data_IF_045351092703
#
_entry.id   IF_045351092703
#
_cell.length_a   1.000
_cell.length_b   1.000
_cell.length_c   1.000
_cell.angle_alpha   90.00
_cell.angle_beta   90.00
_cell.angle_gamma   90.00
#
_symmetry.space_group_name_H-M   'P 1'
#
loop_
_entity.id
_entity.type
_entity.pdbx_description
1 polymer ?
#
# COMPACT_ATOMS: atom_id res chain seq x y z
N UNK A 1 10.97 28.07 42.54
CA UNK A 1 12.12 27.17 42.16
C UNK A 1 11.22 25.82 41.46
N UNK A 2 10.15 25.54 40.41
CA UNK A 2 9.80 24.41 40.09
C UNK A 2 10.84 23.77 39.33
N UNK A 3 11.08 22.34 39.48
CA UNK A 3 12.23 21.34 38.66
C UNK A 3 10.57 20.67 37.04
N UNK A 4 11.79 21.37 36.33
CA UNK A 4 10.90 20.81 35.20
C UNK A 4 10.82 18.95 34.97
N UNK A 5 9.91 18.65 34.46
CA UNK A 5 9.43 17.20 34.05
C UNK A 5 9.74 17.34 32.74
N UNK A 6 11.39 16.64 32.32
CA UNK A 6 11.79 15.91 31.30
C UNK A 6 10.80 15.21 30.47
N UNK A 7 9.72 15.27 29.72
CA UNK A 7 8.76 14.58 29.41
C UNK A 7 9.65 13.11 28.35
N UNK A 8 10.51 12.58 28.57
CA UNK A 8 11.33 11.69 27.64
C UNK A 8 10.29 10.80 27.22
N UNK A 9 9.45 11.21 26.14
CA UNK A 9 8.68 10.37 25.00
C UNK A 9 9.65 9.35 24.49
N UNK A 10 9.83 8.16 24.55
CA UNK A 10 10.80 7.12 24.40
C UNK A 10 10.24 6.94 23.05
N UNK A 11 11.07 7.41 21.59
CA UNK A 11 10.61 6.66 20.49
C UNK A 11 11.35 5.66 20.03
N UNK A 12 10.23 4.71 19.83
CA UNK A 12 10.69 3.22 19.70
C UNK A 12 11.48 2.99 18.61
N UNK A 13 13.01 3.56 18.52
CA UNK A 13 13.71 3.25 17.96
C UNK A 13 14.26 1.71 17.58
N UNK A 14 13.58 1.11 16.76
CA UNK A 14 14.52 -0.49 16.62
C UNK A 14 13.33 -1.35 15.65
N UNK A 15 14.36 -2.13 14.83
CA UNK A 15 13.71 -2.07 13.37
C UNK A 15 12.28 -3.57 14.22
N UNK A 16 10.96 -2.68 13.49
CA UNK A 16 9.78 -3.16 14.28
C UNK A 16 9.49 -4.67 13.43
N UNK A 17 10.19 -5.80 13.53
CA UNK A 17 10.23 -7.34 13.08
C UNK A 17 8.30 -7.51 13.08
N UNK A 18 8.16 -7.72 12.15
CA UNK A 18 6.72 -7.99 12.34
C UNK A 18 6.40 -9.56 11.99
N UNK A 19 6.40 -10.49 12.87
CA UNK A 19 6.50 -11.75 13.28
C UNK A 19 5.51 -11.81 12.45
N UNK A 20 5.37 -12.53 11.57
CA UNK A 20 4.01 -12.92 10.40
C UNK A 20 4.38 -14.49 10.37
N UNK A 21 3.08 -14.99 11.00
CA UNK A 21 3.27 -16.60 10.99
C UNK A 21 2.61 -17.26 9.33
N UNK A 22 3.57 -17.88 8.70
CA UNK A 22 3.86 -18.21 7.36
C UNK A 22 2.77 -18.66 6.46
N UNK A 23 1.28 -19.43 7.73
CA UNK A 23 -0.05 -19.56 7.08
C UNK A 23 -0.56 -18.52 6.84
N UNK A 24 -0.70 -17.57 7.48
CA UNK A 24 -1.73 -15.61 7.18
C UNK A 24 -0.48 -15.24 5.92
N UNK A 25 0.65 -15.42 5.59
CA UNK A 25 1.07 -14.72 4.07
C UNK A 25 0.21 -14.95 3.23
N UNK A 26 -0.64 -16.26 2.76
CA UNK A 26 -1.10 -16.00 1.49
C UNK A 26 -2.69 -15.25 1.29
N UNK A 27 -3.27 -14.83 2.85
CA UNK A 27 -4.40 -14.37 2.93
C UNK A 27 -3.43 -12.51 3.47
N UNK A 28 -2.23 -12.42 3.95
CA UNK A 28 -2.42 -11.14 3.76
C UNK A 28 -2.50 -11.11 2.15
N UNK A 29 -1.40 -11.36 1.44
CA UNK A 29 -1.13 -11.64 0.16
C UNK A 29 -2.43 -10.85 -0.55
N UNK A 30 -3.40 -11.89 -0.61
CA UNK A 30 -4.73 -11.88 -1.40
C UNK A 30 -5.09 -10.47 -1.34
N UNK A 31 -5.54 -10.35 0.23
CA UNK A 31 -5.97 -9.24 0.46
C UNK A 31 -5.08 -7.60 -0.13
N UNK A 32 -3.82 -7.70 0.38
CA UNK A 32 -3.16 -6.68 -0.81
C UNK A 32 -3.71 -6.51 -1.89
N UNK A 33 -3.41 -7.45 -2.50
CA UNK A 33 -3.91 -7.56 -4.44
C UNK A 33 -5.03 -7.43 -4.82
N UNK A 34 -7.02 -7.32 -3.58
CA UNK A 34 -7.59 -7.44 -4.19
C UNK A 34 -8.27 -6.01 -3.65
N UNK A 35 -7.33 -5.28 -2.75
CA UNK A 35 -7.29 -4.24 -2.49
C UNK A 35 -6.50 -2.92 -3.24
N UNK A 36 -5.57 -3.48 -4.19
CA UNK A 36 -5.34 -2.67 -5.22
C UNK A 36 -6.04 -3.02 -6.47
N UNK A 37 -6.67 -3.76 -6.55
CA UNK A 37 -7.46 -3.95 -7.64
C UNK A 37 -8.71 -3.20 -7.10
N UNK A 38 -9.48 -2.97 -5.60
CA UNK A 38 -10.72 -2.23 -5.74
C UNK A 38 -10.00 -0.43 -5.76
N UNK A 39 -9.02 -0.20 -5.88
CA UNK A 39 -8.15 1.07 -6.12
C UNK A 39 -8.27 1.50 -7.66
N UNK A 40 -8.18 0.19 -8.26
CA UNK A 40 -7.97 0.62 -9.80
C UNK A 40 -9.31 0.95 -10.28
N UNK A 41 -10.45 0.04 -9.60
CA UNK A 41 -12.15 0.44 -10.21
C UNK A 41 -12.15 1.46 -9.52
N UNK A 42 -11.73 2.14 -8.34
CA UNK A 42 -12.16 3.55 -7.78
C UNK A 42 -11.67 5.26 -9.04
N UNK A 43 -10.23 4.62 -9.15
CA UNK A 43 -9.41 5.61 -10.67
C UNK A 43 -10.50 5.01 -11.76
N UNK A 44 -10.65 4.17 -11.94
CA UNK A 44 -11.83 4.21 -13.29
C UNK A 44 -12.98 5.26 -13.39
N UNK A 45 -13.98 5.02 -12.32
CA UNK A 45 -14.68 5.98 -11.97
C UNK A 45 -14.26 7.59 -11.71
N UNK A 46 -13.47 7.81 -10.93
CA UNK A 46 -12.89 9.38 -11.04
C UNK A 46 -12.76 10.17 -12.34
N UNK A 47 -12.17 8.79 -13.51
CA UNK A 47 -11.71 9.76 -14.18
C UNK A 47 -12.99 10.45 -15.24
N UNK A 48 -13.73 11.25 -14.91
CA UNK A 48 -15.09 11.76 -15.48
C UNK A 48 -14.76 12.96 -15.37
N UNK A 49 -14.71 13.71 -16.64
CA UNK A 49 -15.24 15.56 -16.67
C UNK A 49 -15.75 15.87 -15.33
N UNK A 50 -15.55 16.48 -14.65
CA UNK A 50 -15.84 17.12 -13.93
C UNK A 50 -17.71 18.15 -14.42
N UNK A 51 -18.71 18.23 -13.70
CA UNK A 51 -19.79 19.13 -14.43
C UNK A 51 -19.13 20.49 -13.44
N UNK A 52 -19.69 21.57 -14.86
CA UNK A 52 -20.24 22.84 -14.09
C UNK A 52 -21.74 22.35 -13.55
N UNK A 53 -21.56 22.76 -11.94
CA UNK A 53 -22.52 22.86 -11.58
C UNK A 53 -23.51 23.62 -10.87
N UNK A 54 -23.24 25.05 -11.29
CA UNK A 54 -24.37 26.09 -11.66
C UNK A 54 -24.63 26.43 -13.05
N UNK A 55 -24.00 25.42 -14.12
CA UNK A 55 -24.39 26.49 -15.23
C UNK A 55 -23.89 27.48 -15.95
N UNK A 56 -22.90 28.52 -14.94
CA UNK A 56 -22.56 29.52 -15.33
C UNK A 56 -20.66 29.59 -15.47
N UNK A 57 -20.64 30.85 -16.02
CA UNK A 57 -19.21 30.76 -16.26
C UNK A 57 -18.04 30.08 -15.47
N UNK A 58 -18.31 30.85 -14.78
CA UNK A 58 -17.13 30.26 -12.72
C UNK A 58 -16.99 29.14 -12.69
N UNK A 59 -18.38 28.38 -12.19
CA UNK A 59 -18.39 26.60 -12.28
C UNK A 59 -18.12 26.01 -13.27
N UNK A 60 -17.93 26.20 -15.09
CA UNK A 60 -17.50 25.78 -16.07
C UNK A 60 -15.45 26.47 -15.59
N UNK A 61 -15.41 27.03 -15.22
CA UNK A 61 -13.72 27.56 -15.69
C UNK A 61 -12.76 26.60 -14.39
N UNK A 62 -13.62 26.70 -13.06
CA UNK A 62 -13.14 26.36 -11.81
C UNK A 62 -13.59 24.14 -12.25
N UNK A 63 -14.44 23.67 -12.65
CA UNK A 63 -14.42 22.52 -13.26
C UNK A 63 -13.42 22.20 -14.29
N UNK A 64 -12.77 23.35 -15.02
CA UNK A 64 -11.85 22.78 -16.25
C UNK A 64 -10.35 22.66 -15.13
N UNK A 65 -10.00 23.77 -14.64
CA UNK A 65 -8.80 23.90 -13.67
C UNK A 65 -8.54 22.68 -12.77
N UNK A 66 -9.66 22.33 -11.71
CA UNK A 66 -10.31 21.12 -11.20
C UNK A 66 -9.57 19.68 -12.20
N UNK A 67 -10.42 19.73 -12.62
CA UNK A 67 -9.59 18.62 -14.28
C UNK A 67 -8.72 18.30 -14.09
N UNK A 68 -8.14 19.91 -15.06
CA UNK A 68 -6.74 19.93 -15.68
C UNK A 68 -5.72 20.18 -14.66
N UNK A 69 -5.78 20.01 -13.15
CA UNK A 69 -4.78 20.27 -12.01
C UNK A 69 -4.00 21.52 -11.94
N UNK A 70 -4.67 22.45 -12.87
CA UNK A 70 -4.40 23.89 -13.30
C UNK A 70 -4.02 24.96 -12.02
N UNK A 71 -5.66 24.96 -11.26
CA UNK A 71 -5.58 25.89 -10.19
C UNK A 71 -4.48 26.45 -9.29
N UNK A 72 -4.26 27.80 -9.51
CA UNK A 72 -3.37 28.49 -9.00
C UNK A 72 -3.21 28.18 -7.12
N UNK A 73 -2.29 27.02 -6.93
CA UNK A 73 -2.06 27.03 -5.49
C UNK A 73 -2.59 25.55 -5.23
N UNK A 74 -0.93 24.75 -5.02
CA UNK A 74 -0.86 24.05 -4.61
C UNK A 74 -1.46 22.20 -5.10
N UNK A 75 -1.23 22.22 -6.54
CA UNK A 75 -1.33 20.79 -6.75
C UNK A 75 -2.86 19.72 -6.48
N UNK A 76 -3.19 20.46 -6.00
CA UNK A 76 -4.86 19.52 -5.23
C UNK A 76 -6.06 19.86 -6.41
N UNK A 77 -5.95 18.80 -7.80
CA UNK A 77 -6.64 18.62 -8.35
C UNK A 77 -7.31 17.16 -8.72
N UNK A 78 -8.52 16.78 -9.73
CA UNK A 78 -8.59 15.30 -9.99
C UNK A 78 -7.47 14.68 -10.42
N UNK A 79 -6.50 15.48 -10.90
CA UNK A 79 -5.56 14.60 -11.83
C UNK A 79 -4.38 14.12 -10.84
N UNK A 80 -4.42 15.17 -10.02
CA UNK A 80 -3.10 14.55 -8.71
C UNK A 80 -3.88 13.58 -7.77
N UNK A 81 -5.17 13.57 -7.31
CA UNK A 81 -5.66 12.76 -6.70
C UNK A 81 -5.61 11.30 -7.43
N UNK A 82 -5.91 11.49 -8.62
CA UNK A 82 -5.86 10.07 -9.38
C UNK A 82 -4.85 9.61 -9.37
N UNK A 83 -3.02 10.55 -9.48
CA UNK A 83 -1.60 9.63 -9.92
C UNK A 83 -1.76 9.42 -7.93
N UNK A 84 -2.13 10.09 -7.19
CA UNK A 84 -1.83 9.69 -5.88
C UNK A 84 -2.59 8.36 -5.34
N UNK A 85 -3.59 7.87 -5.90
CA UNK A 85 -4.40 6.66 -6.26
C UNK A 85 -4.02 5.38 -7.31
N UNK A 86 -3.13 6.13 -7.99
CA UNK A 86 -2.34 5.02 -8.79
C UNK A 86 -0.90 4.75 -7.95
N UNK A 87 -0.34 5.66 -7.66
CA UNK A 87 0.90 5.19 -6.73
C UNK A 87 0.71 4.67 -5.38
N UNK A 88 -0.56 4.91 -4.60
CA UNK A 88 -0.97 4.01 -3.84
C UNK A 88 -1.34 2.38 -3.94
N UNK A 89 -1.94 2.19 -5.07
CA UNK A 89 -2.49 0.93 -5.55
C UNK A 89 -1.01 -0.02 -6.08
N UNK A 90 -0.09 0.94 -7.13
CA UNK A 90 0.74 -0.07 -7.36
C UNK A 90 1.51 -0.17 -5.87
N UNK A 91 2.02 0.46 -4.77
CA UNK A 91 2.33 0.71 -3.63
C UNK A 91 1.93 -1.07 -2.90
N UNK A 92 0.08 -1.40 -2.92
CA UNK A 92 -0.01 -2.58 -2.76
C UNK A 92 0.02 -3.76 -3.64
N UNK A 93 0.28 -3.73 -4.48
CA UNK A 93 0.52 -4.76 -5.63
C UNK A 93 2.44 -5.14 -5.23
N UNK A 94 2.93 -4.39 -4.92
CA UNK A 94 4.17 -4.61 -4.89
C UNK A 94 4.81 -5.13 -3.45
N UNK A 95 3.58 -4.64 -2.48
CA UNK A 95 3.95 -5.36 -1.21
C UNK A 95 2.71 -6.75 -1.21
N UNK A 96 2.22 -7.03 -1.84
CA UNK A 96 1.60 -8.29 -1.92
C UNK A 96 2.78 -9.55 -3.16
N UNK A 97 3.31 -8.74 -3.75
CA UNK A 97 4.88 -9.84 -4.23
C UNK A 97 5.65 -9.67 -3.96
N UNK A 98 6.05 -9.03 -2.93
CA UNK A 98 6.96 -8.67 -2.01
C UNK A 98 6.36 -10.36 -1.05
N UNK A 99 5.44 -10.17 -0.33
CA UNK A 99 4.63 -11.31 0.42
C UNK A 99 4.23 -12.72 -0.13
N UNK A 100 4.78 -12.74 -1.26
CA UNK A 100 4.39 -13.95 -2.03
C UNK A 100 6.07 -14.28 -2.28
N UNK A 101 6.91 -13.84 -2.76
CA UNK A 101 8.11 -14.40 -2.77
C UNK A 101 8.60 -14.20 -1.28
N UNK A 102 8.18 -14.11 -0.12
CA UNK A 102 8.91 -14.14 1.13
C UNK A 102 8.04 -15.83 1.40
N UNK A 103 6.91 -15.96 0.41
CA UNK A 103 5.95 -17.27 1.25
C UNK A 103 7.19 -18.25 0.08
N UNK A 104 7.62 -18.11 -1.17
CA UNK A 104 7.81 -19.25 -1.87
C UNK A 104 9.24 -19.23 -1.16
N UNK A 105 10.33 -18.36 -0.41
CA UNK A 105 11.41 -18.71 0.03
C UNK A 105 11.26 -19.46 1.09
N UNK A 106 10.55 -19.29 2.02
CA UNK A 106 10.12 -19.98 2.57
C UNK A 106 9.75 -21.76 2.81
N UNK A 107 8.74 -21.62 1.79
CA UNK A 107 8.27 -23.43 1.37
C UNK A 107 9.69 -23.82 0.43
N UNK A 108 10.29 -23.34 -0.34
CA UNK A 108 11.66 -24.11 -0.44
C UNK A 108 12.49 -24.39 0.28
N UNK A 109 12.79 -23.24 1.44
CA UNK A 109 13.76 -24.04 2.34
C UNK A 109 13.28 -24.67 3.94
N UNK A 110 11.76 -24.91 4.27
CA UNK A 110 11.52 -25.94 4.67
C UNK A 110 10.93 -27.14 4.15
N UNK A 111 11.23 -27.50 2.82
CA UNK A 111 11.39 -28.36 2.15
C UNK A 111 12.70 -29.24 1.77
N UNK A 112 13.40 -28.28 1.40
CA UNK A 112 14.91 -28.43 1.38
C UNK A 112 15.72 -28.96 2.81
N UNK A 113 15.18 -28.40 3.93
CA UNK A 113 15.38 -29.36 5.59
C UNK A 113 14.54 -30.40 5.60
N UNK A 114 13.16 -30.81 4.77
CA UNK A 114 12.19 -32.11 5.54
C UNK A 114 12.92 -32.98 4.70
N UNK A 115 13.70 -32.67 3.18
CA UNK A 115 14.46 -33.64 2.10
C UNK A 115 15.52 -34.28 3.23
N UNK A 116 16.34 -33.32 3.11
CA UNK A 116 17.67 -33.41 4.13
C UNK A 116 17.67 -34.26 5.33
N UNK A 117 16.73 -34.13 6.30
CA UNK A 117 16.57 -35.11 7.50
C UNK A 117 16.00 -36.63 7.08
N UNK A 118 14.97 -36.16 5.89
CA UNK A 118 14.55 -37.66 5.77
C UNK A 118 15.51 -38.91 4.93
N UNK A 119 16.92 -38.28 4.42
CA UNK A 119 17.99 -38.49 3.94
C UNK A 119 18.85 -39.33 4.86
N UNK A 120 18.41 -39.41 6.18
CA UNK A 120 19.61 -39.32 6.94
C UNK A 120 19.04 -41.16 7.63
N UNK A 121 19.44 -42.50 7.49
CA UNK A 121 19.60 -43.73 8.30
C UNK A 121 19.66 -43.50 9.67
N UNK A 122 18.83 -43.86 10.25
CA UNK A 122 19.02 -44.62 12.19
C UNK A 122 20.43 -44.79 12.21
N UNK A 123 20.44 -44.35 13.14
CA UNK A 123 22.18 -45.13 14.10
C UNK A 123 21.88 -46.70 14.43
N UNK A 124 22.28 -47.98 13.56
CA UNK A 124 22.65 -48.96 14.62
C UNK A 124 22.65 -49.33 15.40
#
# INVERSE_FOLDING_TARGET
MIPADDGGSATPSGPQTLKVEPASIPGARDAFLSAADQVDLLVGRLLRTTPSWAGDPVSRETAQQFDSGSAGGGGMGQRAAVDALKAYGQQLRDSGNALNDAYNQYVAVEGANTAKWKGKPEPA
#
